data_IF_345610124177
#
_entry.id   IF_345610124177
#
_cell.length_a   1.000
_cell.length_b   1.000
_cell.length_c   1.000
_cell.angle_alpha   90.00
_cell.angle_beta   90.00
_cell.angle_gamma   90.00
#
_symmetry.space_group_name_H-M   'P 1'
#
loop_
_entity.id
_entity.type
_entity.pdbx_description
1 polymer ?
#
# COMPACT_ATOMS: atom_id res chain seq x y z
N UNK A 1 16.47 -3.62 -0.10
CA UNK A 1 16.11 -2.67 0.92
C UNK A 1 15.23 -1.90 0.75
N UNK A 2 15.45 -0.80 -0.10
CA UNK A 2 14.36 0.15 -0.65
C UNK A 2 13.33 -0.38 -1.54
N UNK A 3 13.53 -0.64 -2.74
CA UNK A 3 12.29 -0.81 -3.53
C UNK A 3 11.49 -1.94 -2.70
N UNK A 4 11.98 -2.80 -2.06
CA UNK A 4 11.05 -3.52 -1.17
C UNK A 4 10.16 -3.62 -0.62
N UNK A 5 10.51 -1.85 0.55
CA UNK A 5 10.30 -1.10 1.23
C UNK A 5 9.23 -0.37 0.75
N UNK A 6 9.09 0.61 -0.06
CA UNK A 6 8.59 1.90 -0.95
C UNK A 6 7.63 0.15 -1.85
N UNK A 7 7.61 -0.90 -2.04
CA UNK A 7 6.36 -1.48 -2.30
C UNK A 7 5.17 -1.94 -1.72
N UNK A 8 5.59 -2.52 -0.35
CA UNK A 8 5.10 -2.80 0.89
C UNK A 8 4.76 -1.24 1.43
N UNK A 9 5.06 -0.44 1.34
CA UNK A 9 3.84 0.95 1.56
C UNK A 9 3.03 1.40 0.39
N UNK A 10 3.61 1.04 -0.65
CA UNK A 10 2.52 1.45 -1.69
C UNK A 10 0.99 0.47 -1.25
N UNK A 11 1.50 -0.57 -1.46
CA UNK A 11 0.62 -1.80 -1.19
C UNK A 11 -0.35 -1.55 0.13
N UNK A 12 0.43 -1.19 1.63
CA UNK A 12 -0.80 -0.77 2.20
C UNK A 12 -1.13 0.47 1.87
N UNK A 13 -0.91 1.56 1.24
CA UNK A 13 -1.86 2.32 0.53
C UNK A 13 -3.26 2.15 0.10
N UNK A 14 -2.70 1.12 -0.89
CA UNK A 14 -3.80 0.57 -1.62
C UNK A 14 -4.95 -0.22 -1.06
N UNK A 15 -4.50 -0.75 0.41
CA UNK A 15 -5.31 -1.57 1.21
C UNK A 15 -5.84 -1.04 1.37
N UNK A 16 -5.19 0.43 2.32
CA UNK A 16 -6.46 1.49 3.09
C UNK A 16 -7.37 1.87 1.90
N UNK A 17 -7.35 2.17 0.75
CA UNK A 17 -8.29 2.90 -0.16
C UNK A 17 -9.32 1.49 -0.32
N UNK A 18 -8.63 0.35 -0.35
CA UNK A 18 -9.73 -0.64 -0.58
C UNK A 18 -10.64 -0.88 0.82
N UNK A 19 -9.93 -0.80 1.47
CA UNK A 19 -10.98 -0.98 3.35
C UNK A 19 -11.97 0.31 3.46
N UNK A 20 -11.52 0.93 3.10
CA UNK A 20 -12.50 2.68 2.74
C UNK A 20 -13.56 2.36 1.89
N UNK A 21 -13.48 1.64 0.56
CA UNK A 21 -14.22 1.46 -0.35
C UNK A 21 -15.35 0.49 0.26
N UNK A 22 -14.50 -0.45 0.91
CA UNK A 22 -15.33 -1.85 1.20
C UNK A 22 -16.46 -1.25 2.44
N UNK A 23 -15.94 -0.47 3.35
CA UNK A 23 -16.36 0.04 4.47
C UNK A 23 -17.70 1.06 3.94
N UNK A 24 -17.81 1.60 2.91
CA UNK A 24 -18.47 2.60 2.56
C UNK A 24 -19.82 1.89 1.76
N UNK A 25 -19.25 1.02 1.27
CA UNK A 25 -20.19 -0.34 0.75
C UNK A 25 -21.18 -1.12 1.65
N UNK A 26 -20.54 -0.88 2.95
CA UNK A 26 -21.35 -1.84 4.05
C UNK A 26 -20.82 -2.97 4.03
N UNK A 27 -19.62 -3.57 3.90
CA UNK A 27 -18.52 -4.38 4.35
C UNK A 27 -17.58 -4.44 5.06
N UNK A 28 -17.70 -4.29 6.43
CA UNK A 28 -17.33 -3.74 7.45
C UNK A 28 -16.76 -4.88 7.59
N UNK A 29 -16.68 -6.36 7.80
CA UNK A 29 -15.89 -7.46 8.23
C UNK A 29 -14.44 -7.77 6.83
N UNK A 30 -15.24 -7.36 5.84
CA UNK A 30 -13.76 -7.32 4.72
C UNK A 30 -12.92 -6.04 4.76
N UNK A 31 -13.38 -5.11 5.07
CA UNK A 31 -12.93 -3.84 5.58
C UNK A 31 -11.40 -4.00 6.55
N UNK A 32 -12.17 -4.84 7.67
CA UNK A 32 -11.22 -4.90 8.81
C UNK A 32 -10.47 -6.20 8.51
N UNK A 33 -10.02 -7.40 7.55
CA UNK A 33 -9.59 -8.00 7.30
C UNK A 33 -8.74 -7.65 6.30
N UNK A 34 -8.89 -7.02 5.76
CA UNK A 34 -7.76 -5.91 5.21
C UNK A 34 -7.02 -5.11 5.67
N UNK A 35 -7.76 -3.98 6.29
CA UNK A 35 -6.46 -3.87 7.47
C UNK A 35 -5.64 -4.28 8.53
N UNK A 36 -5.93 -5.87 8.95
CA UNK A 36 -5.25 -6.62 9.17
C UNK A 36 -4.36 -6.81 8.82
N UNK A 37 -4.71 -7.37 7.45
CA UNK A 37 -3.74 -7.90 6.63
C UNK A 37 -2.28 -6.88 6.18
N UNK A 38 -2.90 -5.45 6.00
CA UNK A 38 -2.05 -4.57 5.79
C UNK A 38 -1.14 -3.81 6.89
N UNK A 39 -1.63 -4.08 8.18
CA UNK A 39 -0.66 -3.60 9.14
C UNK A 39 0.16 -4.57 9.69
N UNK A 40 -0.58 -6.57 9.12
CA UNK A 40 0.80 -7.23 9.75
C UNK A 40 1.88 -7.39 8.76
N UNK A 41 1.50 -7.11 7.65
CA UNK A 41 2.62 -7.02 6.46
C UNK A 41 3.76 -5.77 6.61
N UNK A 42 3.31 -5.38 7.31
CA UNK A 42 4.02 -3.79 7.76
C UNK A 42 4.68 -3.74 9.38
N UNK A 43 4.36 -5.12 10.13
CA UNK A 43 4.77 -5.29 11.50
C UNK A 43 6.17 -5.99 11.40
N UNK A 44 7.24 -5.23 11.86
CA UNK A 44 8.74 -5.65 12.25
C UNK A 44 9.57 -5.16 10.86
N UNK A 45 9.03 -4.24 10.24
CA UNK A 45 9.43 -3.77 9.01
C UNK A 45 9.69 -2.21 9.41
N UNK A 46 11.03 -1.53 9.22
CA UNK A 46 11.18 0.03 9.02
C UNK A 46 12.32 -0.12 8.08
N UNK A 47 12.47 1.49 7.65
CA UNK A 47 13.41 2.00 6.34
C UNK A 47 14.53 2.44 8.12
N UNK A 48 15.86 2.22 7.97
CA UNK A 48 16.89 2.58 8.85
C UNK A 48 17.29 4.07 8.69
N UNK A 49 16.69 4.62 7.52
CA UNK A 49 16.38 5.99 6.73
C UNK A 49 15.68 6.81 8.24
N UNK A 50 15.98 8.12 8.62
CA UNK A 50 15.19 8.42 9.21
C UNK A 50 13.97 9.18 8.78
N UNK A 51 13.98 10.14 7.24
CA UNK A 51 12.84 10.32 6.77
C UNK A 51 11.89 9.07 5.96
N UNK A 52 12.32 8.10 5.85
CA UNK A 52 11.74 7.13 5.58
C UNK A 52 11.04 6.33 6.36
N UNK A 53 11.46 6.22 7.65
CA UNK A 53 10.97 6.16 9.05
C UNK A 53 9.66 6.54 9.34
N UNK A 54 9.95 7.88 9.24
CA UNK A 54 8.72 8.90 9.23
C UNK A 54 7.42 8.61 8.74
N UNK A 55 7.86 8.59 6.82
CA UNK A 55 6.78 7.95 6.51
C UNK A 55 6.26 6.85 6.33
N UNK A 56 6.94 5.80 7.03
CA UNK A 56 6.32 4.49 7.12
C UNK A 56 5.69 4.50 8.83
N UNK A 57 6.08 4.75 9.75
CA UNK A 57 5.62 5.02 10.74
C UNK A 57 4.31 5.96 10.89
N UNK A 58 4.28 7.18 10.25
CA UNK A 58 2.79 7.76 9.63
C UNK A 58 1.58 6.77 9.07
N UNK A 59 1.90 6.05 8.16
CA UNK A 59 0.98 5.20 7.54
C UNK A 59 0.58 3.73 8.32
N UNK A 60 1.88 3.19 8.72
CA UNK A 60 1.37 2.53 9.99
C UNK A 60 0.38 2.96 10.85
N UNK A 61 0.09 4.00 11.52
CA UNK A 61 -0.34 4.90 12.30
C UNK A 61 -1.56 4.95 12.02
N UNK A 62 -1.64 5.85 10.74
CA UNK A 62 -2.77 5.86 10.23
C UNK A 62 -3.74 4.44 9.96
N UNK A 63 -3.59 3.16 9.35
CA UNK A 63 -4.06 2.33 9.17
C UNK A 63 -4.85 1.70 10.21
N UNK A 64 -3.74 1.80 11.71
CA UNK A 64 -4.48 1.30 13.25
C UNK A 64 -5.53 2.13 13.51
N UNK A 65 -5.39 3.38 13.22
CA UNK A 65 -6.32 4.26 13.58
C UNK A 65 -7.85 3.72 13.10
N UNK A 66 -7.73 3.65 11.53
CA UNK A 66 -9.15 3.41 10.88
C UNK A 66 -9.24 1.97 11.10
N UNK A 67 -8.51 1.01 11.25
CA UNK A 67 -8.69 -0.48 11.47
C UNK A 67 -9.55 -0.63 13.32
N UNK A 68 -8.91 -0.09 14.30
CA UNK A 68 -9.44 0.17 15.62
C UNK A 68 -11.12 0.54 15.37
N UNK A 69 -11.10 1.96 14.47
CA UNK A 69 -11.99 2.49 14.41
C UNK A 69 -13.54 1.58 14.21
N UNK A 70 -13.08 0.69 13.14
CA UNK A 70 -13.89 -0.46 12.38
C UNK A 70 -14.05 -1.47 13.47
N UNK A 71 -13.10 -1.73 14.35
CA UNK A 71 -13.70 -2.99 14.43
C UNK A 71 -14.14 -2.78 16.07
N UNK A 72 -14.62 -1.53 16.65
CA UNK A 72 -15.04 -0.93 17.48
C UNK A 72 -16.31 -1.08 16.74
N UNK A 73 -16.71 0.10 15.67
CA UNK A 73 -18.32 -0.31 15.50
C UNK A 73 -18.60 -1.67 14.67
N UNK A 74 -17.66 -2.31 14.78
CA UNK A 74 -18.41 -3.73 14.29
C UNK A 74 -18.50 -4.97 15.34
N UNK A 75 -17.97 -4.20 16.33
CA UNK A 75 -18.11 -5.00 17.69
C UNK A 75 -19.47 -4.62 18.32
N UNK A 76 -19.91 -3.46 18.31
CA UNK A 76 -21.45 -3.13 18.55
C UNK A 76 -22.34 -2.44 17.67
N UNK A 77 -22.02 -2.40 16.69
CA UNK A 77 -23.19 -2.13 15.40
C UNK A 77 -23.40 -3.08 14.63
N UNK A 78 -22.27 -3.75 13.57
CA UNK A 78 -22.79 -4.26 12.47
C UNK A 78 -22.15 -5.99 12.72
N UNK A 79 -21.74 -6.15 13.32
CA UNK A 79 -21.18 -7.61 13.86
C UNK A 79 -20.99 -8.99 13.01
N UNK A 80 -20.19 -8.13 11.73
CA UNK A 80 -20.00 -9.34 10.36
C UNK A 80 -18.71 -10.16 10.66
N UNK A 81 -18.92 -10.97 10.72
CA UNK A 81 -17.58 -12.23 10.42
C UNK A 81 -16.36 -11.39 9.52
N UNK A 82 -14.86 -11.14 10.27
CA UNK A 82 -14.38 -10.98 9.93
C UNK A 82 -13.37 -12.17 9.01
N UNK A 83 -13.06 -12.27 7.36
CA UNK A 83 -12.86 -13.21 6.50
C UNK A 83 -11.02 -13.32 6.60
N UNK A 84 -11.05 -14.76 6.68
CA UNK A 84 -9.42 -15.59 6.77
C UNK A 84 -9.15 -14.54 5.53
N UNK A 85 -7.30 -14.61 5.43
CA UNK A 85 -6.66 -13.94 4.56
C UNK A 85 -7.20 -14.09 2.97
N UNK A 86 -6.98 -15.38 3.17
CA UNK A 86 -7.21 -16.31 1.12
C UNK A 86 -8.65 -15.87 1.06
N UNK A 87 -9.44 -15.25 1.73
CA UNK A 87 -10.76 -14.67 1.43
C UNK A 87 -10.94 -13.48 1.06
N UNK A 88 -9.64 -12.66 1.63
CA UNK A 88 -9.63 -11.02 1.48
C UNK A 88 -9.61 -11.00 -0.72
N UNK A 89 -9.95 -9.75 -0.73
CA UNK A 89 -10.22 -9.68 -2.32
C UNK A 89 -8.26 -9.44 -2.93
N UNK A 90 -8.33 -9.74 -4.04
CA UNK A 90 -7.08 -9.60 -4.46
C UNK A 90 -6.80 -7.85 -4.80
N UNK A 91 -6.10 -7.26 -4.45
CA UNK A 91 -5.26 -6.37 -5.20
C UNK A 91 -5.23 -6.04 -6.62
N UNK A 92 -5.37 -5.23 -7.45
CA UNK A 92 -5.18 -5.05 -8.77
C UNK A 92 -4.97 -3.93 -9.24
N UNK A 93 -3.54 -3.84 -10.08
CA UNK A 93 -2.63 -2.62 -10.36
C UNK A 93 -3.42 -2.11 -11.74
N UNK A 94 -3.88 -0.77 -11.65
CA UNK A 94 -3.45 -0.10 -13.01
C UNK A 94 -2.26 0.63 -13.36
N UNK A 95 -1.75 0.71 -14.29
CA UNK A 95 -0.66 1.44 -15.10
C UNK A 95 -0.88 2.37 -15.25
N UNK A 96 -0.38 3.02 -15.05
CA UNK A 96 -1.03 4.89 -15.32
C UNK A 96 0.25 5.63 -15.76
N UNK A 97 1.26 5.14 -16.01
CA UNK A 97 2.47 5.64 -16.58
C UNK A 97 3.25 5.07 -17.56
N UNK A 98 3.63 5.59 -19.01
CA UNK A 98 4.23 5.08 -19.63
C UNK A 98 5.63 5.73 -20.04
N UNK A 99 6.91 4.92 -20.35
CA UNK A 99 8.03 5.83 -20.41
C UNK A 99 8.05 6.77 -21.74
N UNK A 100 8.40 8.07 -21.60
CA UNK A 100 8.26 9.06 -22.78
C UNK A 100 9.52 8.88 -23.54
N UNK A 101 9.62 8.26 -25.11
CA UNK A 101 10.45 7.80 -25.78
C UNK A 101 11.51 8.85 -25.91
N UNK A 102 12.99 8.95 -25.55
CA UNK A 102 13.44 9.75 -25.73
C UNK A 102 14.15 9.89 -27.11
N UNK A 103 13.86 11.12 -27.84
CA UNK A 103 14.64 11.61 -29.02
C UNK A 103 15.75 12.80 -28.89
N UNK A 104 16.61 12.48 -29.03
CA UNK A 104 18.28 13.06 -29.37
C UNK A 104 17.86 14.63 -30.44
N UNK A 105 17.90 15.62 -29.75
CA UNK A 105 17.94 16.87 -30.89
C UNK A 105 19.48 16.99 -31.49
N UNK A 106 20.47 16.45 -31.38
CA UNK A 106 21.65 16.62 -31.50
C UNK A 106 22.20 15.24 -32.19
N UNK A 107 23.12 15.17 -33.59
CA UNK A 107 23.52 14.34 -33.71
C UNK A 107 24.43 13.95 -32.71
N UNK A 108 24.49 12.89 -32.28
CA UNK A 108 25.38 12.31 -31.19
C UNK A 108 26.78 11.93 -32.37
N UNK A 109 27.89 12.58 -32.14
CA UNK A 109 29.17 12.32 -32.82
C UNK A 109 29.48 10.89 -31.88
N UNK A 110 29.57 10.17 -32.89
CA UNK A 110 30.11 8.34 -32.52
C UNK A 110 31.64 8.63 -31.58
N UNK A 111 30.95 8.40 -30.45
CA UNK A 111 32.61 8.46 -29.60
C UNK A 111 33.08 7.32 -29.97
N UNK A 112 34.16 7.81 -30.99
CA UNK A 112 35.49 6.88 -31.17
C UNK A 112 36.25 6.25 -29.60
N UNK A 113 36.01 5.54 -29.18
CA UNK A 113 37.07 4.70 -28.02
C UNK A 113 38.18 4.70 -28.80
N UNK A 114 39.55 5.11 -28.69
CA UNK A 114 40.61 4.45 -29.17
C UNK A 114 40.80 3.87 -27.99
N UNK A 115 41.42 2.61 -28.33
CA UNK A 115 42.50 1.57 -27.14
C UNK A 115 43.87 2.08 -27.16
#
# INVERSE_FOLDING_TARGET
DFISLNCLLHQARGQKHVAIELYEEGKIGLAIGVLRDAVSNMSGRSPSNESWHAVFSEEKSALRVILKRYEDENGFIYLERIPDAYELPSLEGKRIVEAIPYAPKRLGRELMFRI
#
